data_IF_908920260505
#
_entry.id   IF_908920260505
#
_cell.length_a   1.000
_cell.length_b   1.000
_cell.length_c   1.000
_cell.angle_alpha   90.00
_cell.angle_beta   90.00
_cell.angle_gamma   90.00
#
_symmetry.space_group_name_H-M   'P 1'
#
loop_
_entity.id
_entity.type
_entity.pdbx_description
1 polymer ?
#
# COMPACT_ATOMS: atom_id res chain seq x y z
N UNK A 1 9.18 -18.34 1.63
CA UNK A 1 8.27 -17.28 2.38
C UNK A 1 7.08 -16.23 1.76
N UNK A 2 6.00 -15.68 2.21
CA UNK A 2 5.09 -14.79 0.88
C UNK A 2 5.20 -13.26 2.22
N UNK A 3 5.13 -12.55 1.18
CA UNK A 3 4.74 -11.54 2.37
C UNK A 3 3.63 -10.70 1.43
N UNK A 4 3.46 -10.01 2.26
CA UNK A 4 2.50 -8.44 1.65
C UNK A 4 2.29 -7.34 1.87
N UNK A 5 2.53 -6.19 1.40
CA UNK A 5 3.28 -5.35 1.26
C UNK A 5 1.79 -4.48 0.92
N UNK A 6 1.73 -3.51 1.77
CA UNK A 6 0.37 -2.73 0.74
C UNK A 6 0.95 -0.95 1.21
N UNK A 7 1.24 -0.58 0.61
CA UNK A 7 2.08 0.90 0.08
C UNK A 7 0.74 1.81 0.32
N UNK A 8 0.11 2.75 0.76
CA UNK A 8 -0.22 3.55 0.94
C UNK A 8 0.04 5.67 0.92
N UNK A 9 -0.46 6.12 0.27
CA UNK A 9 -0.39 7.97 0.43
C UNK A 9 -0.74 8.01 2.50
N UNK A 10 0.07 8.94 2.71
CA UNK A 10 0.60 9.47 4.00
C UNK A 10 -1.00 10.36 4.31
N UNK A 11 -1.34 10.39 5.33
CA UNK A 11 -2.81 11.06 5.49
C UNK A 11 -2.85 12.33 4.96
N UNK A 12 -1.88 13.26 5.01
CA UNK A 12 -1.66 14.50 4.74
C UNK A 12 -1.21 14.76 3.41
N UNK A 13 -1.18 13.52 2.10
CA UNK A 13 -0.73 13.99 1.39
C UNK A 13 -1.86 13.96 0.81
N UNK A 14 -2.54 14.56 -0.57
CA UNK A 14 -3.80 14.78 -1.33
C UNK A 14 -3.89 13.53 -1.95
N UNK A 15 -4.85 12.80 -1.98
CA UNK A 15 -4.76 11.64 -3.37
C UNK A 15 -5.35 12.22 -4.64
N UNK A 16 -5.80 12.14 -5.46
CA UNK A 16 -6.05 12.95 -6.65
C UNK A 16 -6.80 11.73 -7.33
N UNK A 17 -6.32 10.32 -7.17
CA UNK A 17 -7.03 9.49 -8.07
C UNK A 17 -8.07 8.83 -7.19
N UNK A 18 -8.03 8.99 -5.20
CA UNK A 18 -9.20 8.70 -4.50
C UNK A 18 -9.87 9.43 -4.79
N UNK A 19 -9.68 10.69 -4.98
CA UNK A 19 -10.87 11.87 -5.06
C UNK A 19 -11.88 11.77 -6.08
N UNK A 20 -10.80 11.30 -7.56
CA UNK A 20 -11.94 11.34 -8.70
C UNK A 20 -12.74 9.63 -8.51
N UNK A 21 -12.04 8.79 -7.46
CA UNK A 21 -13.03 7.90 -7.42
C UNK A 21 -14.50 7.98 -6.80
N UNK A 22 -13.97 8.51 -5.50
CA UNK A 22 -14.82 9.19 -4.38
C UNK A 22 -16.36 9.96 -5.20
N UNK A 23 -15.86 10.98 -6.28
CA UNK A 23 -16.58 11.71 -6.48
C UNK A 23 -17.35 11.72 -7.53
N UNK A 24 -16.76 10.08 -8.48
CA UNK A 24 -17.82 9.22 -9.21
C UNK A 24 -18.97 9.05 -8.65
N UNK A 25 -18.55 7.78 -7.79
CA UNK A 25 -19.26 6.98 -6.71
C UNK A 25 -20.23 7.75 -6.08
N UNK A 26 -19.92 9.55 -6.07
CA UNK A 26 -21.33 10.06 -5.16
C UNK A 26 -22.25 10.29 -6.43
N UNK A 27 -21.59 10.36 -7.65
CA UNK A 27 -22.49 10.95 -9.11
C UNK A 27 -23.43 9.40 -9.45
N UNK A 28 -23.18 8.23 -8.62
CA UNK A 28 -23.42 7.17 -8.80
C UNK A 28 -24.45 6.90 -7.79
N UNK A 29 -24.86 7.73 -6.95
CA UNK A 29 -25.56 7.23 -5.72
C UNK A 29 -25.04 7.22 -4.50
N UNK A 30 -23.92 6.91 -4.53
CA UNK A 30 -22.99 6.68 -2.91
C UNK A 30 -22.99 7.58 -2.23
N UNK A 31 -24.18 8.44 -1.78
CA UNK A 31 -23.73 9.58 -1.02
C UNK A 31 -23.20 9.78 0.67
N UNK A 32 -23.70 8.33 1.03
CA UNK A 32 -23.04 8.37 2.29
C UNK A 32 -21.49 7.99 2.67
N UNK A 33 -20.46 7.87 1.26
CA UNK A 33 -19.15 7.96 1.16
C UNK A 33 -18.85 9.24 1.92
N UNK A 34 -17.73 8.69 2.59
CA UNK A 34 -17.46 10.21 3.47
C UNK A 34 -15.79 10.21 2.54
N UNK A 35 -15.23 9.31 2.22
CA UNK A 35 -13.57 9.46 2.23
C UNK A 35 -13.24 7.90 1.38
N UNK A 36 -12.49 7.87 0.28
CA UNK A 36 -12.08 6.80 -0.04
C UNK A 36 -10.96 7.23 -0.57
N UNK A 37 -9.30 6.60 -0.15
CA UNK A 37 -8.41 6.28 -0.11
C UNK A 37 -7.78 5.09 -1.18
N UNK A 38 -6.84 5.40 -2.20
CA UNK A 38 -6.40 4.28 -3.46
C UNK A 38 -4.94 4.20 -2.63
N UNK A 39 -4.54 2.84 -3.07
CA UNK A 39 -2.84 2.46 -2.22
C UNK A 39 -2.93 0.94 -3.60
N UNK A 40 -1.26 0.41 -3.10
CA UNK A 40 -0.73 -0.06 -3.79
C UNK A 40 -0.77 -1.76 -2.73
N UNK A 41 -0.78 -2.92 -3.71
CA UNK A 41 -0.70 -4.23 -3.06
C UNK A 41 0.39 -5.01 -3.72
N UNK A 42 1.03 -5.71 -2.86
CA UNK A 42 2.45 -6.52 -3.42
C UNK A 42 2.47 -7.88 -2.86
N UNK A 43 2.68 -8.46 -3.41
CA UNK A 43 2.45 -9.86 -3.15
C UNK A 43 4.08 -10.70 -3.28
N UNK A 44 4.98 -10.76 -2.37
CA UNK A 44 5.92 -11.30 -2.85
C UNK A 44 6.49 -12.85 -2.22
N UNK A 45 6.72 -13.67 -2.94
CA UNK A 45 7.67 -14.42 -2.89
C UNK A 45 8.73 -14.53 -2.93
N UNK A 46 9.46 -14.76 -1.36
CA UNK A 46 11.25 -14.71 -1.60
C UNK A 46 11.59 -16.24 -1.00
N UNK A 47 12.46 -16.33 -1.62
CA UNK A 47 13.25 -17.64 -1.14
C UNK A 47 14.11 -17.76 -0.53
N UNK A 48 13.87 -17.69 0.73
CA UNK A 48 14.56 -17.43 1.94
C UNK A 48 14.08 -17.94 2.93
N UNK A 49 14.81 -19.04 3.90
CA UNK A 49 14.27 -19.87 5.03
C UNK A 49 14.10 -19.09 6.07
N UNK A 50 15.08 -18.20 6.87
CA UNK A 50 14.61 -17.37 7.84
C UNK A 50 14.22 -16.10 7.81
N UNK A 51 12.68 -15.87 8.72
CA UNK A 51 12.18 -14.77 8.51
C UNK A 51 12.72 -13.44 8.49
N UNK A 52 13.57 -13.52 9.78
CA UNK A 52 14.09 -11.91 9.80
C UNK A 52 15.04 -11.78 8.59
N UNK A 53 15.81 -12.27 7.92
CA UNK A 53 16.54 -11.84 6.87
C UNK A 53 15.45 -11.87 5.83
N UNK A 54 14.51 -12.64 5.55
CA UNK A 54 13.25 -12.61 4.87
C UNK A 54 12.96 -10.77 4.69
N UNK A 55 12.08 -10.58 5.91
CA UNK A 55 11.91 -9.66 6.04
C UNK A 55 12.94 -8.21 6.16
N UNK A 56 14.38 -8.43 6.10
CA UNK A 56 14.72 -7.38 6.00
C UNK A 56 15.11 -7.34 4.53
N UNK A 57 15.04 -8.08 3.88
CA UNK A 57 15.54 -8.02 1.86
C UNK A 57 14.10 -7.31 1.30
N UNK A 58 12.84 -7.88 2.18
CA UNK A 58 11.62 -7.14 1.54
C UNK A 58 11.27 -5.35 2.10
N UNK A 59 11.85 -5.19 3.37
CA UNK A 59 12.33 -3.76 3.87
C UNK A 59 12.94 -2.95 3.16
N UNK A 60 14.22 -3.68 2.73
CA UNK A 60 14.91 -3.08 1.28
C UNK A 60 14.29 -2.30 0.22
N UNK A 61 13.45 -3.70 -0.61
CA UNK A 61 12.83 -3.54 -1.48
C UNK A 61 11.58 -2.53 -1.58
N UNK A 62 10.78 -2.30 -0.45
CA UNK A 62 10.13 -1.08 -0.16
C UNK A 62 11.02 0.70 -0.11
N UNK A 63 11.91 0.47 0.52
CA UNK A 63 12.36 1.68 0.59
C UNK A 63 13.08 1.94 -0.58
N UNK A 64 13.62 0.87 -1.62
CA UNK A 64 14.62 1.17 -2.75
C UNK A 64 13.39 1.25 -4.28
N UNK A 65 12.41 0.99 -3.82
CA UNK A 65 11.18 1.23 -4.51
C UNK A 65 9.92 1.31 -4.91
N UNK A 66 9.60 0.19 -3.84
CA UNK A 66 8.30 0.10 -3.80
C UNK A 66 7.23 0.67 -3.61
N UNK A 67 7.44 1.73 -2.67
CA UNK A 67 7.07 2.83 -1.84
C UNK A 67 8.03 4.16 -2.09
N UNK A 68 7.31 5.23 -2.39
CA UNK A 68 8.25 6.58 -1.98
C UNK A 68 7.74 7.16 -0.58
N UNK A 69 8.82 6.61 0.16
CA UNK A 69 8.88 7.47 1.63
C UNK A 69 8.76 8.84 1.84
N UNK A 70 8.82 10.01 0.91
CA UNK A 70 8.31 11.37 0.93
C UNK A 70 7.07 11.22 1.16
N UNK A 71 6.16 10.26 0.05
CA UNK A 71 4.83 10.52 0.54
C UNK A 71 3.78 9.59 0.53
N UNK A 72 4.47 8.42 0.87
CA UNK A 72 4.12 6.92 1.16
C UNK A 72 4.49 6.86 2.54
N UNK A 73 3.15 5.54 3.01
CA UNK A 73 3.86 4.55 4.17
C UNK A 73 3.63 3.13 3.18
N UNK A 74 4.19 2.55 4.27
CA UNK A 74 3.98 0.79 3.87
C UNK A 74 3.82 0.07 4.97
N UNK A 75 3.30 -1.12 4.61
CA UNK A 75 3.06 -1.89 6.16
C UNK A 75 3.69 -3.15 5.13
N UNK A 76 4.35 -4.36 5.72
CA UNK A 76 4.21 -5.86 5.66
C UNK A 76 4.13 -6.47 6.26
N UNK A 77 3.16 -7.47 5.92
CA UNK A 77 2.76 -8.37 6.79
C UNK A 77 3.13 -10.02 6.28
N UNK A 78 3.25 -10.71 6.94
CA UNK A 78 4.04 -12.58 6.56
C UNK A 78 2.40 -12.92 6.07
N UNK A 79 2.85 -13.84 4.91
CA UNK A 79 1.62 -14.67 4.67
C UNK A 79 1.99 -16.28 4.72
N UNK A 80 1.43 -16.98 5.17
CA UNK A 80 1.42 -18.38 5.94
C UNK A 80 0.89 -18.90 4.73
#
# INVERSE_FOLDING_TARGET
MKFAVTVTLKKDVLDPQGKVVQDTLANLGMKSLKNIRQGKFFEIEIDEKNEDEAKKKVNAMCKKLLANLIIEDYKIDILK
#
